data_IF_852553181258
#
_entry.id   IF_852553181258
#
_cell.length_a   1.000
_cell.length_b   1.000
_cell.length_c   1.000
_cell.angle_alpha   90.00
_cell.angle_beta   90.00
_cell.angle_gamma   90.00
#
_symmetry.space_group_name_H-M   'P 1'
#
loop_
_entity.id
_entity.type
_entity.pdbx_description
1 polymer ?
#
# COMPACT_ATOMS: atom_id res chain seq x y z
N UNK A 1 -3.48 1.05 3.63
CA UNK A 1 -4.48 0.18 3.22
C UNK A 1 -4.29 -1.10 2.62
N UNK A 2 -5.53 -1.98 2.59
CA UNK A 2 -5.51 -3.33 2.36
C UNK A 2 -6.56 -3.74 1.56
N UNK A 3 -6.12 -4.35 0.14
CA UNK A 3 -7.25 -5.04 -0.50
C UNK A 3 -8.66 -5.41 -0.37
N UNK A 4 -8.72 -6.19 1.13
CA UNK A 4 -9.55 -7.11 1.47
C UNK A 4 -10.40 -5.36 2.22
N UNK A 5 -9.75 -4.17 2.86
CA UNK A 5 -10.24 -3.38 3.55
C UNK A 5 -10.02 -1.87 3.31
N UNK A 6 -9.65 -1.45 1.75
CA UNK A 6 -9.43 -0.39 1.57
C UNK A 6 -10.40 0.93 1.82
N UNK A 7 -9.96 2.06 2.60
CA UNK A 7 -11.11 3.02 3.34
C UNK A 7 -11.73 3.67 2.18
N UNK A 8 -11.34 3.51 0.82
CA UNK A 8 -11.62 4.05 -0.33
C UNK A 8 -12.88 3.29 -0.62
N UNK A 9 -13.75 4.13 -1.29
CA UNK A 9 -14.88 3.16 -1.90
C UNK A 9 -14.01 2.17 -3.15
N UNK A 10 -14.98 0.98 -3.40
CA UNK A 10 -14.62 -0.02 -4.24
C UNK A 10 -14.14 0.68 -6.12
N UNK A 11 -14.99 1.73 -6.25
CA UNK A 11 -14.68 2.40 -7.31
C UNK A 11 -13.69 3.12 -7.69
N UNK A 12 -13.37 4.24 -6.20
CA UNK A 12 -12.40 4.91 -6.02
C UNK A 12 -10.65 4.20 -5.70
N UNK A 13 -10.98 2.86 -4.72
CA UNK A 13 -9.59 1.71 -4.93
C UNK A 13 -9.11 1.85 -6.16
N UNK A 14 -9.80 1.10 -7.18
CA UNK A 14 -9.97 0.67 -8.56
C UNK A 14 -8.93 1.98 -9.50
N UNK A 15 -9.67 3.01 -9.04
CA UNK A 15 -9.08 4.10 -10.09
C UNK A 15 -7.38 4.19 -9.45
N UNK A 16 -7.40 4.05 -8.25
CA UNK A 16 -5.71 4.49 -7.40
C UNK A 16 -5.25 3.58 -7.69
N UNK A 17 -5.79 2.40 -7.38
CA UNK A 17 -4.64 1.18 -8.14
C UNK A 17 -4.21 0.92 -9.66
N UNK A 18 -4.94 1.87 -10.35
CA UNK A 18 -4.51 2.16 -11.70
C UNK A 18 -3.70 3.16 -12.19
N UNK A 19 -3.53 3.88 -11.28
CA UNK A 19 -2.32 4.75 -11.69
C UNK A 19 -1.26 4.25 -10.92
N UNK A 20 -0.65 3.77 -10.00
CA UNK A 20 0.21 2.54 -9.98
C UNK A 20 0.24 1.52 -10.79
N UNK A 21 -0.47 0.97 -11.48
CA UNK A 21 -0.59 0.12 -12.64
C UNK A 21 0.19 0.98 -13.80
N UNK A 22 0.01 1.91 -14.00
CA UNK A 22 0.35 2.77 -14.94
C UNK A 22 2.03 2.68 -14.85
N UNK A 23 2.27 2.66 -13.16
CA UNK A 23 3.77 3.21 -13.49
C UNK A 23 4.72 2.17 -13.33
N UNK A 24 4.19 0.73 -12.92
CA UNK A 24 4.32 -0.38 -12.84
C UNK A 24 4.75 -0.73 -14.13
N UNK A 25 3.54 -1.25 -15.19
CA UNK A 25 3.68 -1.24 -16.54
C UNK A 25 4.88 -0.45 -17.17
N UNK A 26 5.23 1.22 -17.22
CA UNK A 26 6.29 1.64 -17.40
C UNK A 26 7.61 0.90 -17.20
N UNK A 27 7.61 0.54 -16.19
CA UNK A 27 8.96 -0.09 -15.04
C UNK A 27 9.34 -1.16 -15.69
N UNK A 28 8.09 -2.26 -15.67
CA UNK A 28 8.18 -3.19 -17.09
C UNK A 28 8.64 -3.03 -18.43
N UNK A 29 8.56 -1.91 -19.36
CA UNK A 29 9.00 -1.60 -19.64
C UNK A 29 9.92 -1.12 -20.59
N UNK A 30 10.75 -0.07 -18.84
CA UNK A 30 11.79 -0.10 -19.11
C UNK A 30 13.29 -1.13 -18.87
N UNK A 31 12.60 -1.68 -18.10
CA UNK A 31 13.31 -2.89 -17.70
C UNK A 31 13.59 -3.88 -19.01
N UNK A 32 12.91 -3.98 -19.14
CA UNK A 32 13.18 -4.99 -20.85
C UNK A 32 13.67 -4.17 -22.13
N UNK A 33 13.53 -2.71 -22.00
CA UNK A 33 14.55 -2.14 -23.02
C UNK A 33 16.44 -1.77 -22.83
N UNK A 34 16.32 -1.82 -21.17
CA UNK A 34 17.68 -1.55 -20.99
C UNK A 34 18.23 -3.26 -20.22
N UNK A 35 17.38 -3.99 -20.45
CA UNK A 35 17.73 -5.42 -19.76
C UNK A 35 19.37 -5.47 -19.71
N UNK A 36 20.12 -5.34 -21.06
CA UNK A 36 21.57 -5.84 -20.40
C UNK A 36 22.33 -4.59 -19.78
N UNK A 37 22.09 -3.39 -20.09
CA UNK A 37 22.10 -2.11 -18.66
C UNK A 37 21.75 -2.20 -17.29
N UNK A 38 21.33 -3.43 -16.99
CA UNK A 38 20.59 -3.03 -15.77
C UNK A 38 21.87 -3.85 -15.07
N UNK A 39 22.25 -3.79 -13.79
CA UNK A 39 23.48 -4.02 -13.02
C UNK A 39 21.89 -5.08 -11.71
N UNK A 40 22.17 -6.61 -12.55
CA UNK A 40 21.59 -7.44 -11.74
C UNK A 40 21.62 -7.08 -10.32
N UNK A 41 22.47 -7.40 -10.13
CA UNK A 41 22.96 -7.46 -8.60
C UNK A 41 22.33 -6.35 -7.38
N UNK A 42 22.69 -5.24 -7.68
CA UNK A 42 22.02 -3.91 -6.98
C UNK A 42 20.01 -3.99 -7.36
N UNK A 43 19.65 -4.55 -8.76
CA UNK A 43 17.92 -4.59 -8.63
C UNK A 43 17.93 -5.41 -8.48
N UNK A 44 18.40 -6.44 -7.89
CA UNK A 44 17.57 -7.50 -6.91
C UNK A 44 17.92 -7.32 -5.69
N UNK A 45 18.76 -6.70 -4.84
CA UNK A 45 19.14 -6.43 -3.59
C UNK A 45 18.01 -5.54 -2.67
N UNK A 46 17.61 -4.40 -4.25
CA UNK A 46 17.29 -3.11 -3.83
C UNK A 46 15.31 -3.63 -4.06
N UNK A 47 15.42 -4.62 -4.71
CA UNK A 47 13.63 -5.37 -4.69
C UNK A 47 13.51 -6.34 -3.62
N UNK A 48 14.63 -7.05 -3.36
CA UNK A 48 14.30 -7.92 -2.08
C UNK A 48 14.31 -7.17 -0.64
N UNK A 49 14.88 -6.23 -0.45
CA UNK A 49 15.83 -5.49 0.90
C UNK A 49 14.40 -4.81 1.00
N UNK A 50 13.08 -4.72 0.56
CA UNK A 50 12.07 -3.78 0.75
C UNK A 50 10.93 -4.75 1.66
N UNK A 51 11.05 -6.15 1.36
CA UNK A 51 9.86 -7.05 1.56
C UNK A 51 10.47 -7.79 2.63
N UNK A 52 12.12 -7.95 2.83
CA UNK A 52 12.98 -8.94 3.38
C UNK A 52 12.84 -8.02 4.63
N UNK A 53 13.05 -6.86 4.52
CA UNK A 53 13.28 -5.92 5.91
C UNK A 53 12.31 -5.40 6.31
N UNK A 54 11.07 -5.03 5.26
CA UNK A 54 9.94 -3.95 5.58
C UNK A 54 8.86 -4.91 5.65
N UNK A 55 8.38 -6.50 5.29
CA UNK A 55 7.11 -7.48 5.55
C UNK A 55 7.54 -8.88 6.38
N UNK A 56 8.09 -9.93 5.61
CA UNK A 56 9.02 -10.61 6.16
C UNK A 56 8.70 -10.48 7.41
N UNK A 57 9.41 -9.72 8.67
CA UNK A 57 9.47 -10.01 9.60
C UNK A 57 8.11 -10.19 10.47
N UNK A 58 7.45 -9.37 9.57
CA UNK A 58 5.92 -9.11 10.88
C UNK A 58 5.24 -9.90 10.05
N UNK A 59 5.01 -10.85 8.94
CA UNK A 59 4.06 -11.66 8.76
C UNK A 59 4.37 -13.02 9.31
N UNK A 60 5.78 -13.39 9.70
CA UNK A 60 6.33 -14.49 10.27
C UNK A 60 5.71 -13.92 12.01
N UNK A 61 6.14 -12.97 12.65
CA UNK A 61 5.65 -12.34 13.63
C UNK A 61 4.27 -12.58 13.70
N UNK A 62 2.95 -12.40 12.75
CA UNK A 62 1.91 -12.48 12.97
C UNK A 62 1.17 -13.89 12.99
N UNK A 63 1.97 -14.90 11.80
CA UNK A 63 1.70 -16.06 11.76
C UNK A 63 1.93 -17.08 13.05
N UNK A 64 2.90 -16.49 13.84
CA UNK A 64 3.42 -17.24 14.97
C UNK A 64 2.42 -17.06 15.94
N UNK A 65 1.84 -15.58 16.12
CA UNK A 65 1.28 -15.14 17.45
C UNK A 65 -0.09 -15.77 17.41
N UNK A 66 -0.82 -16.07 18.96
CA UNK A 66 -1.85 -16.60 18.76
C UNK A 66 -3.08 -16.08 18.23
N UNK A 67 -3.06 -15.03 18.69
CA UNK A 67 -4.44 -14.04 18.46
C UNK A 67 -3.42 -12.73 17.67
N UNK A 68 -2.80 -12.41 16.92
CA UNK A 68 -2.31 -11.61 15.60
C UNK A 68 -2.02 -10.78 16.34
N UNK A 69 -2.13 -10.31 17.17
CA UNK A 69 -1.58 -9.34 17.45
C UNK A 69 0.19 -9.06 18.32
N UNK A 70 0.79 -8.49 17.52
CA UNK A 70 2.58 -7.72 16.93
C UNK A 70 2.47 -6.75 17.45
N UNK A 71 4.00 -6.76 17.90
CA UNK A 71 4.36 -5.07 18.21
C UNK A 71 4.26 -4.36 16.98
N UNK A 72 3.97 -2.57 17.04
CA UNK A 72 4.01 -1.90 16.39
C UNK A 72 5.50 -2.13 15.24
N UNK A 73 5.86 -1.79 15.82
CA UNK A 73 7.64 -2.01 15.26
C UNK A 73 7.43 -2.76 13.89
N UNK A 74 6.77 -3.95 13.09
CA UNK A 74 6.48 -4.41 12.31
C UNK A 74 5.91 -3.76 11.08
N UNK A 75 4.96 -3.05 11.41
CA UNK A 75 4.17 -1.45 10.97
C UNK A 75 5.13 -0.41 10.55
N UNK A 76 5.79 0.03 11.05
CA UNK A 76 7.12 0.90 11.25
C UNK A 76 7.68 0.16 9.99
N UNK A 77 8.50 -0.63 10.55
CA UNK A 77 9.34 -1.35 9.38
C UNK A 77 8.78 -1.28 7.84
N UNK A 78 7.31 -2.33 7.89
CA UNK A 78 7.02 -2.06 6.64
C UNK A 78 6.10 -0.60 5.88
N UNK A 79 5.66 0.33 6.63
CA UNK A 79 5.46 1.33 6.33
C UNK A 79 6.78 2.17 5.89
N UNK A 80 8.10 2.19 6.57
CA UNK A 80 9.12 2.93 5.83
C UNK A 80 9.72 2.48 4.64
N UNK A 81 9.50 1.34 4.40
CA UNK A 81 10.48 0.30 3.48
C UNK A 81 9.22 0.56 2.09
N UNK A 82 8.16 0.60 2.48
CA UNK A 82 6.98 0.72 1.51
C UNK A 82 6.59 2.13 1.09
N UNK A 83 7.32 3.33 1.71
CA UNK A 83 6.81 4.99 1.67
C UNK A 83 7.46 5.50 0.32
N UNK A 84 6.61 6.19 -0.40
CA UNK A 84 7.42 6.91 -1.24
C UNK A 84 8.37 7.59 -0.97
N UNK A 85 7.98 8.24 0.31
CA UNK A 85 9.05 9.56 0.64
C UNK A 85 10.46 8.98 0.91
N UNK A 86 10.52 7.76 1.99
CA UNK A 86 11.79 7.07 2.18
C UNK A 86 12.38 6.21 0.69
N UNK A 87 11.51 5.67 -0.25
CA UNK A 87 12.41 5.11 -1.69
C UNK A 87 12.66 6.14 -2.57
N UNK A 88 12.05 7.16 -2.37
CA UNK A 88 12.55 8.56 -3.47
C UNK A 88 13.30 8.80 -2.92
N UNK A 89 13.68 9.10 -1.38
CA UNK A 89 14.88 9.65 -0.80
C UNK A 89 16.19 9.13 -0.85
N UNK A 90 16.07 7.16 -0.80
CA UNK A 90 16.80 6.76 -1.41
C UNK A 90 17.30 6.67 -2.78
N UNK A 91 16.32 6.94 -3.59
CA UNK A 91 16.92 6.95 -4.97
C UNK A 91 17.72 8.09 -5.51
N UNK A 92 17.15 9.29 -4.67
CA UNK A 92 17.80 10.72 -4.79
C UNK A 92 19.44 10.58 -3.72
N UNK A 93 19.28 9.70 -2.82
CA UNK A 93 20.58 9.75 -2.25
C UNK A 93 21.52 8.71 -3.59
N UNK A 94 21.16 8.02 -3.90
CA UNK A 94 21.79 6.94 -4.77
C UNK A 94 22.30 8.16 -6.24
N UNK A 95 21.41 8.59 -6.57
CA UNK A 95 21.83 9.45 -7.85
C UNK A 95 22.42 10.43 -7.34
N UNK A 96 22.86 11.02 -6.31
CA UNK A 96 23.78 12.12 -5.91
C UNK A 96 25.30 11.10 -5.75
N UNK A 97 25.08 9.81 -5.35
CA UNK A 97 26.67 9.60 -4.45
C UNK A 97 27.21 8.47 -5.94
N UNK A 98 25.93 8.14 -6.48
CA UNK A 98 26.87 7.12 -7.12
C UNK A 98 26.12 7.25 -8.79
N UNK A 99 25.20 8.03 -9.20
CA UNK A 99 25.04 8.38 -10.26
C UNK A 99 23.66 7.57 -10.88
N UNK A 100 22.46 7.87 -11.50
CA UNK A 100 22.05 7.14 -12.34
C UNK A 100 22.38 5.72 -12.88
N UNK A 101 21.24 4.81 -12.61
CA UNK A 101 21.54 3.83 -13.10
C UNK A 101 20.24 2.91 -13.27
N UNK A 102 20.10 1.97 -14.19
CA UNK A 102 18.69 1.60 -14.54
C UNK A 102 18.09 0.44 -13.25
N UNK A 103 19.34 0.01 -12.51
CA UNK A 103 19.31 -0.84 -11.21
C UNK A 103 17.76 -0.13 -10.22
N UNK A 104 17.83 1.04 -10.24
CA UNK A 104 17.20 1.61 -9.61
C UNK A 104 15.59 1.78 -9.91
N UNK A 105 15.22 1.12 -11.03
CA UNK A 105 14.38 0.70 -11.54
C UNK A 105 13.46 -0.45 -10.61
N UNK A 106 13.95 -1.40 -9.85
CA UNK A 106 13.67 -2.10 -8.99
C UNK A 106 12.59 -1.41 -8.33
N UNK A 107 12.83 -0.72 -7.63
CA UNK A 107 12.27 0.26 -6.73
C UNK A 107 10.69 0.67 -7.14
N UNK A 108 10.76 1.45 -7.63
CA UNK A 108 9.02 1.52 -8.61
C UNK A 108 8.53 0.73 -9.22
N UNK A 109 9.38 -0.94 -9.70
CA UNK A 109 8.77 -2.05 -10.10
C UNK A 109 8.04 -2.77 -8.96
N UNK A 110 9.02 -2.71 -7.95
CA UNK A 110 8.52 -3.17 -6.46
C UNK A 110 7.00 -2.39 -6.19
N UNK A 111 7.25 -1.06 -5.35
CA UNK A 111 5.79 -0.45 -4.89
C UNK A 111 4.95 0.01 -5.75
N UNK A 112 5.05 -0.12 -7.30
CA UNK A 112 4.33 -0.06 -7.92
C UNK A 112 2.87 -1.46 -8.18
N UNK A 113 4.04 -2.31 -8.40
CA UNK A 113 3.63 -3.78 -8.41
C UNK A 113 2.32 -4.16 -7.38
N UNK A 114 2.85 -3.56 -5.93
CA UNK A 114 2.13 -4.34 -4.87
C UNK A 114 1.62 -3.29 -4.40
N UNK A 115 0.95 -2.06 -5.09
CA UNK A 115 -0.14 -1.48 -5.44
C UNK A 115 -1.32 -1.15 -6.38
N UNK A 116 -0.74 -1.29 -7.27
CA UNK A 116 -1.42 -1.82 -8.50
C UNK A 116 -1.87 -3.20 -8.89
N UNK A 117 -0.91 -4.31 -8.39
CA UNK A 117 -1.38 -5.41 -8.41
C UNK A 117 -1.95 -6.35 -7.33
N UNK A 118 -1.32 -6.24 -5.82
CA UNK A 118 -1.65 -6.48 -5.11
C UNK A 118 -2.68 -5.83 -4.16
N UNK A 119 -2.82 -4.17 -4.58
CA UNK A 119 -3.69 -3.48 -3.76
C UNK A 119 -2.97 -3.06 -2.35
N UNK A 120 -1.84 -3.40 -1.85
CA UNK A 120 -1.26 -3.15 -0.53
C UNK A 120 -0.84 -1.77 -0.51
N UNK A 121 -1.37 -0.92 0.25
CA UNK A 121 -0.83 -0.01 0.68
C UNK A 121 0.42 -0.08 2.22
N UNK A 122 0.61 1.45 2.59
CA UNK A 122 1.07 1.53 4.05
C UNK A 122 0.05 1.20 4.87
N UNK A 123 0.35 0.36 5.51
CA UNK A 123 -0.44 -0.27 6.98
C UNK A 123 -0.64 0.18 7.97
N UNK A 124 -2.01 0.67 8.28
CA UNK A 124 -2.63 0.82 9.56
C UNK A 124 -2.52 0.64 10.55
N UNK A 125 -1.92 1.38 11.41
CA UNK A 125 -1.86 1.02 13.25
C UNK A 125 -2.84 0.29 13.62
N UNK A 126 -4.20 0.73 13.20
CA UNK A 126 -5.04 0.10 13.99
C UNK A 126 -6.30 -0.82 13.51
N UNK A 127 -5.24 -2.16 12.31
CA UNK A 127 -5.87 -3.19 11.62
C UNK A 127 -4.60 -4.21 12.02
N UNK A 128 -5.14 -5.40 11.82
CA UNK A 128 -4.35 -6.68 11.53
C UNK A 128 -3.03 -6.31 10.55
N UNK A 129 -1.95 -7.53 11.05
CA UNK A 129 -0.92 -6.96 9.89
C UNK A 129 -1.18 -7.47 9.13
N UNK A 130 -1.73 -8.90 8.76
CA UNK A 130 -2.01 -9.21 7.71
C UNK A 130 -3.72 -8.64 6.94
N UNK A 131 -4.00 -9.00 5.66
CA UNK A 131 -5.72 -8.30 5.68
C UNK A 131 -6.37 -9.51 5.98
N UNK A 132 -7.74 -8.91 6.79
CA UNK A 132 -8.27 -10.05 7.54
C UNK A 132 -9.10 -8.83 7.20
N UNK A 133 -11.04 -9.76 6.53
CA UNK A 133 -12.16 -8.95 6.33
C UNK A 133 -12.88 -8.28 7.78
N UNK A 134 -13.28 -7.32 7.61
CA UNK A 134 -13.67 -6.66 8.68
C UNK A 134 -15.41 -6.06 8.31
N UNK A 135 -16.29 -6.57 9.15
CA UNK A 135 -17.55 -6.41 9.32
C UNK A 135 -18.21 -4.67 9.12
N UNK A 136 -17.22 -3.94 9.66
CA UNK A 136 -17.56 -2.76 10.01
C UNK A 136 -17.36 -2.03 8.65
N UNK A 137 -16.09 -2.10 7.79
CA UNK A 137 -15.91 -1.50 6.35
C UNK A 137 -17.05 -2.22 5.51
N UNK A 138 -17.94 -3.22 5.49
CA UNK A 138 -18.88 -3.76 4.67
C UNK A 138 -20.18 -2.87 5.10
N UNK A 139 -20.25 -2.58 6.26
CA UNK A 139 -21.13 -1.21 6.91
C UNK A 139 -21.08 -0.25 5.73
N UNK A 140 -19.53 0.33 5.94
CA UNK A 140 -19.92 1.69 5.21
C UNK A 140 -19.17 1.55 3.74
N UNK A 141 -19.10 0.55 3.37
CA UNK A 141 -19.26 0.35 1.54
C UNK A 141 -20.87 0.08 1.64
N UNK A 142 -21.90 -0.74 2.27
CA UNK A 142 -23.27 -0.49 2.07
C UNK A 142 -23.89 0.69 1.94
N UNK A 143 -23.53 1.64 3.07
CA UNK A 143 -24.09 3.27 3.25
C UNK A 143 -23.49 3.73 1.86
N UNK A 144 -21.99 3.98 1.58
CA UNK A 144 -21.69 4.39 0.18
C UNK A 144 -22.16 4.26 -1.04
N UNK A 145 -22.54 2.52 -1.15
CA UNK A 145 -23.38 2.34 -2.18
C UNK A 145 -25.03 2.88 -2.56
N UNK A 146 -25.14 3.07 -1.34
CA UNK A 146 -26.88 3.34 -1.09
C UNK A 146 -26.66 5.14 -1.38
N UNK A 147 -26.30 5.45 -0.69
CA UNK A 147 -25.90 6.65 -0.98
C UNK A 147 -25.69 7.62 -2.22
N UNK A 148 -24.89 6.84 -3.20
CA UNK A 148 -24.43 6.84 -4.68
C UNK A 148 -25.45 6.26 -5.24
N UNK A 149 -26.38 5.65 -5.41
CA UNK A 149 -27.83 5.06 -6.05
C UNK A 149 -28.66 6.31 -6.75
N UNK A 150 -28.51 5.98 -8.00
CA UNK A 150 -29.86 6.70 -8.28
C UNK A 150 -29.76 8.48 -8.50
N UNK A 151 -28.61 8.50 -8.54
CA UNK A 151 -28.39 10.38 -8.84
C UNK A 151 -27.28 10.69 -9.54
N UNK A 152 -27.57 11.64 -10.39
CA UNK A 152 -26.38 12.10 -11.31
C UNK A 152 -25.40 13.06 -10.26
N UNK A 153 -25.91 13.72 -9.34
CA UNK A 153 -25.12 14.17 -8.60
C UNK A 153 -24.97 14.13 -6.88
N UNK A 154 -23.71 14.06 -6.11
CA UNK A 154 -23.48 13.79 -5.17
C UNK A 154 -24.08 14.10 -4.20
N UNK A 155 -24.27 12.66 -3.19
CA UNK A 155 -25.39 13.09 -1.94
C UNK A 155 -24.87 14.86 -1.14
N UNK A 156 -25.88 14.89 -0.78
CA UNK A 156 -25.96 16.81 0.49
C UNK A 156 -24.85 16.18 1.46
N UNK A 157 -24.26 17.16 2.13
CA UNK A 157 -23.51 16.65 3.16
C UNK A 157 -24.81 16.25 4.61
N UNK A 158 -24.00 15.59 5.39
CA UNK A 158 -24.28 14.94 6.26
C UNK A 158 -24.41 15.74 7.51
N UNK A 159 -25.56 15.88 8.37
CA UNK A 159 -25.93 17.02 9.35
C UNK A 159 -25.43 16.41 10.30
N UNK A 160 -24.63 17.16 11.46
CA UNK A 160 -23.42 16.64 12.23
C UNK A 160 -24.63 16.09 13.14
N UNK A 161 -24.04 14.84 13.48
CA UNK A 161 -24.45 13.77 14.87
C UNK A 161 -24.12 14.49 16.04
N UNK A 162 -25.25 15.14 17.05
CA UNK A 162 -25.28 15.52 18.16
C UNK A 162 -23.60 14.92 18.92
N UNK A 163 -22.75 15.62 19.22
CA UNK A 163 -21.52 15.36 19.76
C UNK A 163 -21.61 14.72 21.02
N UNK A 164 -21.97 13.55 21.30
CA UNK A 164 -22.22 12.32 22.34
C UNK A 164 -22.63 10.74 22.11
N UNK A 165 -22.68 10.63 20.96
CA UNK A 165 -23.23 8.99 20.45
C UNK A 165 -22.22 7.80 20.02
N UNK A 166 -20.72 8.32 19.99
CA UNK A 166 -19.30 7.83 20.10
C UNK A 166 -18.92 7.10 21.39
N UNK A 167 -20.03 6.67 21.66
CA UNK A 167 -19.37 6.09 23.25
C UNK A 167 -20.14 4.90 23.80
N UNK A 168 -18.90 3.32 23.99
CA UNK A 168 -18.82 2.19 24.59
C UNK A 168 -19.49 1.13 23.40
N UNK A 169 -19.06 0.61 22.67
CA UNK A 169 -19.15 -0.98 22.69
C UNK A 169 -17.59 -1.45 23.18
N UNK A 170 -17.69 -1.99 24.83
CA UNK A 170 -16.42 -2.73 25.40
C UNK A 170 -16.44 -4.28 24.47
#
# INVERSE_FOLDING_TARGET
MDQKNPYESPLTFRLHRAEYLVGFAISIVLILVHFDEIRWIPFIVLFAVIDLVGYIPGAIAFRRSPDGRISKVYYVLYNTMHSLITLTALVGLWLWLIGPEWALLAIPFHVFGDRGVFGNFLKPFGRPFEPVPNAAYDRIVAVLRARSAGTSRVPAPEEPAPVGSVGAAR
#
